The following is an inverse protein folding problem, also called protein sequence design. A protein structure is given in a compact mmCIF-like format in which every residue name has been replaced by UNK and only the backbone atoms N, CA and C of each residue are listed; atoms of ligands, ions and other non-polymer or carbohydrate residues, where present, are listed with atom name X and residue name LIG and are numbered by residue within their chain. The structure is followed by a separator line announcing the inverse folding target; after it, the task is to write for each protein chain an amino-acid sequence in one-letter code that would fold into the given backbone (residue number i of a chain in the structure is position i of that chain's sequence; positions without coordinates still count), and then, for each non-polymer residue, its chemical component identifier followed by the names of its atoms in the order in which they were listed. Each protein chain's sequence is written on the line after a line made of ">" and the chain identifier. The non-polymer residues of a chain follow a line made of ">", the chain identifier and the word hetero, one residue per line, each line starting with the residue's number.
data_IF_767390485685
#
_entry.id   IF_767390485685
#
_cell.length_a   1.000
_cell.length_b   1.000
_cell.length_c   1.000
_cell.angle_alpha   90.00
_cell.angle_beta   90.00
_cell.angle_gamma   90.00
#
_symmetry.space_group_name_H-M   'P 1'
#
loop_
_entity.id
_entity.type
_entity.pdbx_description
1 polymer ?
#
# COMPACT_ATOMS: atom_id res chain seq x y z
N UNK A 1 24.76 18.78 32.58
CA UNK A 1 24.13 18.07 31.16
C UNK A 1 23.30 17.20 31.80
N UNK A 2 22.15 17.40 31.49
CA UNK A 2 20.77 16.96 31.50
C UNK A 2 20.88 15.70 30.98
N UNK A 3 20.31 14.37 31.31
CA UNK A 3 20.53 12.99 30.29
C UNK A 3 19.06 12.15 30.41
N UNK A 4 18.17 13.29 30.46
CA UNK A 4 16.71 12.81 30.65
C UNK A 4 15.63 13.25 29.06
N UNK A 5 16.71 12.74 27.95
CA UNK A 5 15.96 12.73 26.65
C UNK A 5 16.04 10.93 26.79
N UNK A 6 14.88 10.33 26.60
CA UNK A 6 14.98 8.94 26.21
C UNK A 6 14.93 8.67 24.21
N UNK A 7 16.32 8.03 24.22
CA UNK A 7 16.09 7.32 22.74
C UNK A 7 14.85 7.06 22.14
N UNK A 8 14.28 8.01 20.71
CA UNK A 8 13.41 7.49 20.21
C UNK A 8 13.45 5.78 19.76
N UNK A 9 12.24 5.28 20.54
CA UNK A 9 12.03 3.43 20.79
C UNK A 9 11.98 3.40 19.21
N UNK A 10 12.98 2.17 18.98
CA UNK A 10 12.47 1.93 17.15
C UNK A 10 10.92 0.53 17.03
N UNK A 11 10.42 0.66 18.42
CA UNK A 11 9.59 -0.50 18.18
C UNK A 11 7.93 0.73 18.47
N UNK A 12 6.95 0.09 17.68
CA UNK A 12 5.54 0.38 17.98
C UNK A 12 5.30 1.01 19.40
N UNK A 13 4.38 1.85 19.56
CA UNK A 13 3.78 2.26 20.89
C UNK A 13 2.88 1.53 21.26
N UNK A 14 1.97 0.82 20.46
CA UNK A 14 0.91 -0.04 20.15
C UNK A 14 1.42 -1.58 20.35
N UNK A 15 0.44 -2.61 21.13
CA UNK A 15 0.66 -3.92 20.83
C UNK A 15 0.84 -4.35 19.37
N UNK A 16 1.59 -5.21 18.91
CA UNK A 16 1.36 -5.25 17.47
C UNK A 16 0.39 -6.05 16.87
N UNK A 17 -0.39 -6.78 17.72
CA UNK A 17 -1.76 -6.96 17.53
C UNK A 17 -3.25 -6.72 18.04
N UNK A 18 -2.52 -5.47 18.88
CA UNK A 18 -4.39 -4.89 19.12
C UNK A 18 -4.28 -3.73 18.38
N UNK A 19 -5.88 -3.72 17.72
CA UNK A 19 -6.29 -2.57 17.33
C UNK A 19 -5.95 -0.85 17.55
N UNK A 20 -5.65 -0.33 16.45
CA UNK A 20 -5.22 -0.50 15.25
C UNK A 20 -4.44 -1.39 14.77
N UNK A 21 -4.03 -1.90 13.23
CA UNK A 21 -3.29 -2.70 13.23
C UNK A 21 -3.42 -3.29 11.68
N UNK A 22 -2.38 -3.11 10.73
CA UNK A 22 -2.15 -3.39 9.21
C UNK A 22 -1.91 -4.90 9.41
N UNK A 23 -2.09 -5.83 8.71
CA UNK A 23 -1.85 -6.79 8.50
C UNK A 23 -1.51 -6.85 6.64
N UNK A 24 -0.26 -6.98 6.40
CA UNK A 24 0.32 -7.18 4.56
C UNK A 24 0.61 -8.38 4.22
N UNK A 25 0.36 -8.68 3.58
CA UNK A 25 0.68 -10.12 2.86
C UNK A 25 0.87 -10.27 1.07
N UNK A 26 1.97 -10.60 1.61
CA UNK A 26 2.74 -10.92 -0.38
C UNK A 26 2.35 -12.26 -0.69
N UNK A 27 1.98 -12.31 -1.74
CA UNK A 27 1.79 -13.28 -2.63
C UNK A 27 2.04 -13.60 -4.15
N UNK A 28 1.41 -14.36 -4.94
CA UNK A 28 1.30 -14.80 -6.03
C UNK A 28 0.26 -14.97 -6.39
N UNK A 29 -0.54 -14.93 -7.61
CA UNK A 29 -2.36 -15.40 -8.07
C UNK A 29 -2.43 -16.73 -7.71
N UNK A 30 -1.44 -17.49 -8.49
CA UNK A 30 -1.73 -18.93 -8.43
C UNK A 30 -1.32 -19.44 -7.02
N UNK A 31 -0.57 -19.01 -5.92
CA UNK A 31 -1.22 -19.68 -4.64
C UNK A 31 -2.30 -19.77 -3.93
N UNK A 32 -2.88 -18.85 -4.70
CA UNK A 32 -4.45 -18.79 -3.81
C UNK A 32 -5.96 -19.74 -4.69
N UNK A 33 -5.72 -20.50 -3.32
CA UNK A 33 -7.11 -21.29 -3.59
C UNK A 33 -8.66 -20.35 -4.44
N UNK A 34 -8.73 -20.91 -5.08
CA UNK A 34 -10.23 -19.99 -5.64
C UNK A 34 -9.94 -20.54 -7.43
N UNK A 35 -11.18 -20.16 -7.79
CA UNK A 35 -11.42 -20.17 -9.44
C UNK A 35 -11.18 -18.87 -10.17
N UNK A 36 -12.04 -17.77 -8.95
CA UNK A 36 -12.06 -16.31 -9.05
C UNK A 36 -11.15 -15.57 -8.42
N UNK A 37 -10.83 -14.11 -9.01
CA UNK A 37 -10.09 -13.32 -8.01
C UNK A 37 -11.36 -13.09 -6.84
N UNK A 38 -12.28 -12.99 -6.37
CA UNK A 38 -12.93 -13.10 -5.43
C UNK A 38 -13.03 -13.65 -4.19
N UNK A 39 -13.02 -15.40 -5.09
CA UNK A 39 -12.68 -16.52 -4.42
C UNK A 39 -11.54 -16.66 -3.85
N UNK A 40 -10.47 -16.12 -4.27
CA UNK A 40 -8.85 -16.31 -3.83
C UNK A 40 -8.37 -14.99 -2.94
N UNK A 41 -9.53 -13.75 -3.12
CA UNK A 41 -9.47 -12.47 -1.88
C UNK A 41 -10.14 -13.24 -0.69
N UNK A 42 -11.29 -13.50 -0.87
CA UNK A 42 -12.15 -13.92 0.28
C UNK A 42 -11.69 -15.24 1.15
N UNK A 43 -10.77 -16.02 0.63
CA UNK A 43 -9.75 -17.36 1.05
C UNK A 43 -8.96 -16.28 2.19
N UNK A 44 -7.58 -15.64 1.89
CA UNK A 44 -6.94 -15.41 1.92
C UNK A 44 -6.92 -14.02 3.35
N UNK A 45 -8.28 -13.62 3.21
CA UNK A 45 -8.54 -12.46 4.30
C UNK A 45 -9.14 -13.54 5.10
N UNK A 46 -10.39 -14.10 5.12
CA UNK A 46 -10.55 -15.31 6.10
C UNK A 46 -9.39 -15.80 7.04
N UNK A 47 -8.13 -16.28 6.41
CA UNK A 47 -7.39 -17.22 6.72
C UNK A 47 -6.82 -15.27 7.77
N UNK A 48 -6.71 -14.82 7.24
CA UNK A 48 -6.12 -13.69 8.28
C UNK A 48 -6.81 -13.28 9.33
N UNK A 49 -7.57 -13.12 9.36
CA UNK A 49 -9.02 -12.59 10.25
C UNK A 49 -8.26 -13.87 10.99
N UNK A 50 -9.14 -15.08 10.70
CA UNK A 50 -8.62 -16.48 11.89
C UNK A 50 -7.48 -16.19 12.64
N UNK A 51 -6.55 -15.92 11.71
CA UNK A 51 -5.11 -16.32 12.50
C UNK A 51 -4.73 -14.83 13.55
N UNK A 52 -5.82 -14.08 13.50
CA UNK A 52 -5.16 -12.59 14.50
C UNK A 52 -6.44 -12.24 14.99
N UNK A 53 -7.39 -12.46 14.79
CA UNK A 53 -8.75 -12.39 15.67
C UNK A 53 -9.56 -13.33 15.63
N UNK A 54 -9.40 -14.41 15.22
CA UNK A 54 -10.09 -15.51 15.69
C UNK A 54 -11.92 -15.64 15.27
N UNK A 55 -11.96 -14.90 13.56
CA UNK A 55 -13.36 -14.85 13.20
C UNK A 55 -12.87 -14.46 11.74
N UNK A 56 -14.08 -14.80 10.80
CA UNK A 56 -13.74 -14.41 9.64
C UNK A 56 -14.14 -12.66 8.80
N UNK A 57 -14.04 -12.39 8.22
CA UNK A 57 -14.01 -11.14 7.70
C UNK A 57 -15.22 -10.59 7.76
N UNK A 58 -15.38 -9.97 8.79
CA UNK A 58 -16.83 -8.80 8.88
C UNK A 58 -16.27 -7.22 8.03
N UNK A 59 -16.79 -6.93 7.13
CA UNK A 59 -16.82 -5.69 6.09
C UNK A 59 -17.28 -4.38 7.13
N UNK A 60 -17.59 -4.06 7.93
CA UNK A 60 -18.21 -2.77 9.30
C UNK A 60 -16.89 -2.78 10.31
N UNK A 61 -16.44 -4.04 10.24
CA UNK A 61 -14.75 -3.58 11.45
C UNK A 61 -13.62 -4.14 10.56
N UNK A 62 -13.69 -4.55 9.36
CA UNK A 62 -12.24 -4.89 9.10
C UNK A 62 -12.31 -4.38 7.33
N UNK A 63 -11.18 -3.70 6.94
CA UNK A 63 -10.92 -2.76 5.18
C UNK A 63 -10.22 -3.87 4.90
N UNK A 64 -10.42 -4.69 3.59
CA UNK A 64 -9.60 -4.99 2.92
C UNK A 64 -9.26 -4.19 1.50
N UNK A 65 -7.81 -4.43 1.12
CA UNK A 65 -7.29 -4.09 -0.21
C UNK A 65 -6.60 -5.21 -0.38
N UNK A 66 -6.96 -4.89 -1.60
CA UNK A 66 -6.22 -6.49 -3.02
C UNK A 66 -5.37 -5.08 -3.96
N UNK A 67 -4.16 -5.04 -4.02
CA UNK A 67 -3.53 -4.79 -5.13
C UNK A 67 -2.58 -5.43 -5.89
N UNK A 68 -2.39 -5.63 -7.18
CA UNK A 68 -1.15 -5.89 -7.87
C UNK A 68 -0.31 -5.28 -8.19
N UNK A 69 1.18 -5.97 -8.39
CA UNK A 69 2.10 -4.69 -9.07
C UNK A 69 2.24 -4.59 -10.08
N UNK A 70 1.03 -5.74 -10.81
CA UNK A 70 1.09 -5.77 -12.78
C UNK A 70 -0.56 -4.87 -12.81
N UNK A 71 -0.12 -4.47 -14.10
CA UNK A 71 -1.79 -3.92 -14.37
C UNK A 71 -2.76 -5.46 -15.26
N UNK A 72 -2.03 -5.98 -16.07
CA UNK A 72 -2.69 -7.50 -16.27
C UNK A 72 -2.30 -8.59 -15.63
N UNK A 73 -2.56 -8.57 -14.79
CA UNK A 73 -2.32 -9.76 -13.25
C UNK A 73 -2.19 -11.58 -14.55
N UNK A 74 -1.11 -12.03 -14.33
CA UNK A 74 -1.05 -13.35 -15.04
C UNK A 74 -0.92 -14.34 -13.74
N UNK A 75 -0.78 -15.35 -14.51
CA UNK A 75 -0.72 -16.52 -12.99
C UNK A 75 0.65 -16.54 -11.88
N UNK A 76 1.50 -15.77 -12.47
CA UNK A 76 2.89 -15.31 -11.78
C UNK A 76 3.02 -14.01 -11.13
N UNK A 77 2.21 -13.56 -11.28
CA UNK A 77 1.47 -12.12 -10.97
C UNK A 77 1.48 -12.00 -9.59
N UNK A 78 2.88 -11.15 -8.93
CA UNK A 78 2.76 -10.78 -7.58
C UNK A 78 1.58 -9.92 -7.20
N UNK A 79 1.30 -10.37 -5.71
CA UNK A 79 0.21 -9.25 -5.27
C UNK A 79 0.19 -9.22 -4.02
N UNK A 80 -0.17 -8.16 -3.38
CA UNK A 80 -0.45 -7.95 -2.08
C UNK A 80 -1.90 -7.46 -1.37
N UNK A 81 -2.07 -8.50 -0.44
CA UNK A 81 -3.36 -8.20 0.37
C UNK A 81 -2.68 -7.46 1.97
N UNK A 82 -3.92 -6.33 2.28
CA UNK A 82 -4.07 -5.85 3.21
C UNK A 82 -5.30 -5.44 3.40
N UNK A 83 -5.21 -6.05 5.27
CA UNK A 83 -6.44 -6.01 6.11
C UNK A 83 -6.09 -5.07 7.26
N UNK A 84 -6.62 -3.82 6.81
CA UNK A 84 -6.71 -2.76 8.48
C UNK A 84 -8.14 -3.21 9.32
N UNK A 85 -7.52 -3.33 10.38
CA UNK A 85 -8.18 -3.12 11.74
C UNK A 85 -8.49 -2.27 12.82
N UNK A 86 -9.99 -1.91 13.18
CA UNK A 86 -9.16 -0.34 14.06
C UNK A 86 -9.80 0.76 12.84
N UNK A 87 -9.77 1.58 14.20
CA UNK A 87 -9.30 2.87 13.97
C UNK A 87 -8.77 3.95 14.90
N UNK A 88 -7.97 4.57 13.98
CA UNK A 88 -7.39 6.21 14.66
C UNK A 88 -7.96 7.48 14.69
N UNK A 89 -7.51 7.71 15.47
CA UNK A 89 -8.39 9.44 16.06
C UNK A 89 -7.62 10.61 15.03
N UNK A 90 -6.53 10.42 14.28
CA UNK A 90 -6.19 11.63 13.54
C UNK A 90 -5.37 10.46 12.50
N UNK A 91 -5.21 11.46 11.17
CA UNK A 91 -4.00 11.03 10.31
C UNK A 91 -2.56 10.91 10.80
N UNK A 92 -1.89 11.74 11.85
CA UNK A 92 -0.86 11.87 12.67
C UNK A 92 -0.65 11.08 12.93
N UNK A 93 -1.84 9.92 13.85
CA UNK A 93 -1.69 8.94 14.14
C UNK A 93 -1.67 7.50 13.43
N UNK A 94 -2.62 7.59 12.05
CA UNK A 94 -2.13 6.40 10.75
C UNK A 94 -0.73 6.06 10.87
N UNK A 95 0.37 7.14 10.74
CA UNK A 95 1.57 6.86 10.82
C UNK A 95 2.43 5.87 12.12
N UNK A 96 1.37 6.16 13.44
CA UNK A 96 2.17 4.74 14.42
C UNK A 96 1.52 3.69 14.29
N UNK A 97 0.51 3.25 13.14
CA UNK A 97 -0.42 2.33 13.37
C UNK A 97 0.62 1.04 12.87
N UNK A 98 0.58 -0.33 13.71
CA UNK A 98 1.69 -1.13 13.11
C UNK A 98 1.41 -1.93 12.12
N UNK A 99 2.36 -2.41 11.16
CA UNK A 99 1.84 -2.90 10.24
C UNK A 99 2.72 -4.37 10.43
N UNK A 100 2.17 -5.24 10.29
CA UNK A 100 2.21 -6.88 10.34
C UNK A 100 2.41 -7.22 8.54
N UNK A 101 3.83 -7.93 9.01
CA UNK A 101 4.31 -8.34 7.01
C UNK A 101 4.13 -9.83 6.77
N UNK A 102 3.74 -10.62 6.18
CA UNK A 102 3.49 -11.51 5.87
C UNK A 102 3.97 -12.12 4.44
N UNK A 103 4.71 -13.59 3.93
CA UNK A 103 4.36 -14.41 2.75
C UNK A 103 3.22 -15.10 3.09
N UNK A 104 2.53 -15.11 1.65
CA UNK A 104 1.34 -16.67 2.10
C UNK A 104 2.35 -17.57 0.60
N UNK A 105 2.47 -18.66 1.22
CA UNK A 105 3.21 -19.90 0.72
C UNK A 105 2.71 -21.02 -0.39
N UNK A 106 1.50 -20.60 -0.40
CA UNK A 106 0.32 -21.52 -0.64
C UNK A 106 -0.69 -22.88 0.01
N UNK A 107 0.32 -22.20 1.57
CA UNK A 107 0.32 -23.26 2.91
C UNK A 107 -0.30 -22.86 3.84
N UNK A 108 0.63 -21.69 4.03
CA UNK A 108 0.91 -20.81 5.52
C UNK A 108 1.22 -19.66 4.96
N UNK A 109 0.82 -18.58 6.03
CA UNK A 109 1.19 -17.64 6.45
C UNK A 109 2.78 -17.23 7.07
N UNK A 110 3.83 -17.04 6.41
CA UNK A 110 4.95 -17.07 7.26
C UNK A 110 5.64 -15.63 7.07
N UNK A 111 5.86 -15.02 8.37
CA UNK A 111 6.49 -13.73 8.70
C UNK A 111 7.49 -13.11 7.68
N UNK A 112 7.30 -11.77 7.11
CA UNK A 112 7.58 -11.44 6.28
C UNK A 112 8.63 -9.96 6.42
N UNK A 113 9.12 -9.65 7.41
CA UNK A 113 9.82 -8.19 7.76
C UNK A 113 10.75 -7.68 6.84
N UNK A 114 10.75 -8.16 5.95
CA UNK A 114 12.23 -7.30 4.84
C UNK A 114 11.09 -6.47 4.52
N UNK A 115 10.01 -6.45 3.91
CA UNK A 115 9.27 -5.84 3.09
C UNK A 115 8.72 -4.19 3.81
N UNK A 116 9.05 -4.29 5.28
CA UNK A 116 9.15 -2.63 6.09
C UNK A 116 10.07 -2.02 5.41
N UNK A 117 11.18 -2.16 5.24
CA UNK A 117 12.18 -1.95 4.38
C UNK A 117 12.01 -1.43 2.77
N UNK A 118 11.24 -1.42 2.23
CA UNK A 118 10.76 -1.56 0.83
C UNK A 118 10.03 0.19 0.70
N UNK A 119 10.59 1.56 0.05
CA UNK A 119 10.17 2.57 0.19
C UNK A 119 9.36 2.23 -0.48
N UNK A 120 8.50 1.76 -1.83
CA UNK A 120 7.62 1.39 -2.15
C UNK A 120 6.70 0.86 -1.58
N UNK A 121 6.70 0.31 -1.00
CA UNK A 121 5.81 -0.90 -0.01
C UNK A 121 4.92 0.58 1.51
N UNK A 122 6.23 1.24 1.72
CA UNK A 122 5.51 2.88 2.34
C UNK A 122 4.96 3.48 2.01
N UNK A 123 5.30 4.05 1.11
CA UNK A 123 4.74 4.76 0.35
C UNK A 123 2.90 4.50 -0.58
N UNK A 124 3.17 3.33 -0.98
CA UNK A 124 2.01 2.53 -1.07
C UNK A 124 0.94 2.77 0.13
N UNK A 125 1.67 2.06 1.05
CA UNK A 125 0.70 2.32 2.70
C UNK A 125 0.29 3.48 3.25
N UNK A 126 0.82 4.44 3.07
CA UNK A 126 1.12 5.80 3.42
C UNK A 126 -0.13 6.99 2.12
N UNK A 127 0.60 6.45 0.60
CA UNK A 127 -0.30 7.67 -0.15
C UNK A 127 -1.53 6.78 -1.09
N UNK A 128 -2.07 5.60 -0.98
CA UNK A 128 -2.41 4.87 -1.90
C UNK A 128 -3.53 3.88 -1.19
N UNK A 129 -3.11 3.32 -0.06
CA UNK A 129 -4.28 3.05 0.70
C UNK A 129 -3.71 3.46 2.37
N UNK A 130 -4.22 4.86 2.72
CA UNK A 130 -3.80 5.10 3.79
C UNK A 130 -4.97 4.49 4.89
N UNK A 131 -4.55 4.42 6.04
CA UNK A 131 -4.90 3.56 7.18
C UNK A 131 -6.18 4.34 7.82
N UNK A 132 -6.45 5.55 7.63
CA UNK A 132 -8.10 6.18 8.10
C UNK A 132 -8.39 6.98 5.89
N UNK A 133 -8.91 6.55 5.66
CA UNK A 133 -9.35 7.36 4.48
C UNK A 133 -10.01 8.68 4.67
N UNK A 134 -9.09 9.65 4.23
CA UNK A 134 -9.85 10.98 4.19
C UNK A 134 -11.41 11.54 3.17
N UNK A 135 -12.27 12.07 4.32
CA UNK A 135 -13.52 12.48 3.47
C UNK A 135 -13.14 13.57 2.61
N UNK A 136 -13.82 13.64 1.86
CA UNK A 136 -14.11 14.45 0.19
C UNK A 136 -12.96 15.65 0.70
N UNK A 137 -11.75 15.81 0.12
CA UNK A 137 -10.45 16.81 0.17
C UNK A 137 -10.87 17.71 -0.25
N UNK A 138 -11.68 18.88 -0.42
CA UNK A 138 -11.43 20.14 -0.40
C UNK A 138 -10.95 21.09 1.21
N UNK A 139 -10.12 21.77 0.31
CA UNK A 139 -9.11 22.76 0.56
C UNK A 139 -7.66 22.54 1.33
N UNK A 140 -6.63 22.89 0.67
CA UNK A 140 -5.41 22.52 0.93
C UNK A 140 -4.29 22.25 -0.32
N UNK A 141 -3.66 23.04 -1.10
CA UNK A 141 -1.82 22.80 -1.98
C UNK A 141 -1.24 22.44 -0.69
N UNK A 142 -0.68 21.17 -1.16
CA UNK A 142 0.10 20.64 -0.29
C UNK A 142 1.40 19.45 -1.01
N UNK A 143 2.42 20.16 -0.86
CA UNK A 143 3.52 18.84 -1.71
C UNK A 143 3.34 17.25 -1.55
N UNK A 144 2.84 17.25 -0.71
CA UNK A 144 2.44 15.86 -0.15
C UNK A 144 1.12 15.50 -0.57
N UNK A 145 0.74 15.98 -1.07
CA UNK A 145 -1.20 16.44 -1.69
C UNK A 145 -0.55 16.10 -3.30
N UNK A 146 -0.17 16.53 -3.45
CA UNK A 146 0.73 16.58 -4.94
C UNK A 146 1.08 15.29 -5.47
N UNK A 147 2.33 14.67 -4.50
CA UNK A 147 2.77 13.55 -4.30
C UNK A 147 2.20 12.62 -4.57
N UNK A 148 1.00 12.51 -3.49
CA UNK A 148 -0.01 11.70 -2.81
C UNK A 148 -1.15 11.39 -4.68
N UNK A 149 -1.66 12.45 -4.87
CA UNK A 149 -2.47 12.63 -6.53
C UNK A 149 -1.80 11.74 -7.77
N UNK A 150 -0.74 12.33 -8.00
CA UNK A 150 0.24 11.79 -8.86
C UNK A 150 0.86 10.17 -8.56
N UNK A 151 0.93 9.76 -7.49
CA UNK A 151 1.12 8.45 -7.08
C UNK A 151 0.23 7.58 -7.83
N UNK A 152 -1.21 7.51 -7.30
CA UNK A 152 -2.67 7.47 -7.53
C UNK A 152 -2.81 7.37 -8.85
N UNK A 153 -2.84 8.89 -9.72
CA UNK A 153 -3.07 8.90 -11.03
C UNK A 153 -2.21 7.76 -11.98
N UNK A 154 -1.16 7.67 -11.49
CA UNK A 154 0.25 7.04 -12.66
C UNK A 154 -0.10 5.59 -11.54
N UNK A 155 -0.61 5.14 -10.64
CA UNK A 155 -1.49 3.41 -10.25
C UNK A 155 -2.46 3.24 -11.28
N UNK A 156 -3.36 4.33 -11.31
CA UNK A 156 -4.58 3.98 -12.22
C UNK A 156 -4.31 4.45 -13.27
N UNK A 157 -3.58 4.67 -14.29
CA UNK A 157 -3.78 5.34 -15.41
C UNK A 157 -4.12 4.91 -16.54
N UNK A 158 -5.09 3.81 -15.93
CA UNK A 158 -6.04 2.62 -17.37
C UNK A 158 -7.49 3.49 -17.12
N UNK A 159 -7.98 4.06 -16.17
CA UNK A 159 -8.75 5.37 -15.84
C UNK A 159 -8.88 5.74 -16.25
N UNK A 160 -10.20 7.01 -16.84
CA UNK A 160 -10.31 7.78 -17.46
C UNK A 160 -9.94 9.40 -16.37
N UNK A 161 -9.00 8.92 -15.21
CA UNK A 161 -8.58 9.83 -14.13
C UNK A 161 -7.03 9.56 -14.10
N UNK A 162 -6.26 8.67 -15.02
CA UNK A 162 -5.23 8.81 -14.88
C UNK A 162 -4.28 10.01 -15.50
N UNK A 163 -2.71 9.71 -15.13
CA UNK A 163 -1.77 10.84 -15.42
C UNK A 163 -2.30 11.39 -17.02
N UNK A 164 -2.39 12.75 -16.80
CA UNK A 164 -2.21 13.71 -17.91
C UNK A 164 -0.82 13.99 -18.73
N UNK A 165 -0.99 14.42 -19.90
CA UNK A 165 0.11 14.70 -20.11
C UNK A 165 1.13 15.94 -19.61
N UNK A 166 -0.04 16.87 -18.93
CA UNK A 166 0.42 18.01 -18.15
C UNK A 166 1.63 17.39 -16.96
N UNK A 167 0.62 16.60 -16.12
CA UNK A 167 1.24 15.96 -14.80
C UNK A 167 2.90 15.22 -15.55
N UNK A 168 2.67 14.42 -16.76
CA UNK A 168 4.02 13.51 -16.94
C UNK A 168 4.96 15.06 -17.31
N UNK A 169 4.90 16.38 -18.01
CA UNK A 169 5.61 16.89 -18.10
C UNK A 169 5.99 17.90 -16.98
N UNK A 170 5.08 18.21 -15.80
CA UNK A 170 5.64 18.37 -14.82
C UNK A 170 6.24 18.01 -13.77
N UNK A 171 5.95 16.47 -13.87
CA UNK A 171 7.22 15.36 -13.06
C UNK A 171 8.67 15.78 -13.99
N UNK A 172 8.69 15.32 -15.40
CA UNK A 172 9.57 15.27 -15.86
C UNK A 172 10.55 16.95 -15.69
N UNK A 173 9.52 17.75 -15.40
CA UNK A 173 10.52 18.93 -15.33
C UNK A 173 10.90 19.24 -13.50
N UNK A 174 10.77 18.32 -12.73
CA UNK A 174 10.88 18.18 -11.42
C UNK A 174 11.99 17.09 -11.13
N UNK A 175 12.86 17.08 -11.12
CA UNK A 175 13.73 16.24 -10.84
C UNK A 175 13.33 15.46 -9.26
N UNK A 176 13.35 16.42 -8.07
CA UNK A 176 12.66 15.61 -6.77
C UNK A 176 11.47 14.88 -6.90
N UNK A 177 10.22 15.35 -7.45
CA UNK A 177 9.23 14.15 -7.76
C UNK A 177 9.13 13.34 -8.56
N UNK A 178 10.40 13.05 -9.55
CA UNK A 178 10.67 12.22 -10.16
C UNK A 178 11.22 11.50 -9.70
N UNK A 179 12.27 11.60 -8.72
CA UNK A 179 13.15 10.52 -7.77
C UNK A 179 12.44 9.66 -6.81
N UNK A 180 11.25 10.61 -5.99
CA UNK A 180 10.25 10.79 -5.32
C UNK A 180 9.27 9.55 -5.79
N UNK A 181 8.59 9.58 -6.99
CA UNK A 181 8.32 8.44 -7.52
C UNK A 181 8.83 7.38 -7.94
N UNK A 182 10.00 7.58 -9.13
CA UNK A 182 10.67 6.12 -9.14
C UNK A 182 10.96 5.25 -7.72
N UNK A 183 10.90 5.82 -6.33
CA UNK A 183 11.29 5.11 -5.27
C UNK A 183 9.83 4.94 -4.50
N UNK A 184 8.61 5.28 -4.95
CA UNK A 184 7.45 4.98 -4.26
C UNK A 184 6.77 4.19 -5.46
N UNK A 185 7.26 3.35 -6.57
CA UNK A 185 6.53 2.81 -7.42
C UNK A 185 7.41 1.35 -7.48
N UNK A 186 6.75 0.15 -7.64
CA UNK A 186 7.56 -0.95 -7.84
C UNK A 186 8.36 -1.17 -8.67
N UNK A 187 9.46 -1.38 -9.48
CA UNK A 187 10.61 -1.48 -9.95
C UNK A 187 9.89 -1.75 -11.58
N UNK A 188 9.09 -2.74 -11.53
CA UNK A 188 8.91 -3.51 -12.99
C UNK A 188 7.48 -2.41 -13.15
N UNK A 189 6.32 -1.84 -12.42
CA UNK A 189 5.59 -0.94 -12.88
C UNK A 189 6.07 0.74 -13.03
N UNK A 190 7.19 0.79 -12.19
CA UNK A 190 8.08 1.83 -12.51
C UNK A 190 8.45 2.01 -14.19
N UNK A 191 8.89 0.27 -14.53
CA UNK A 191 9.37 0.60 -16.16
C UNK A 191 8.33 0.61 -17.06
N UNK A 192 7.43 -0.01 -16.83
CA UNK A 192 5.88 0.37 -17.74
C UNK A 192 6.02 1.44 -17.93
N UNK A 193 5.47 2.38 -16.96
CA UNK A 193 5.18 3.55 -16.66
C UNK A 193 6.07 4.40 -17.37
N UNK A 194 7.06 4.48 -17.25
CA UNK A 194 8.67 5.09 -17.79
C UNK A 194 8.43 4.67 -19.04
N UNK A 195 8.28 4.15 -20.00
CA UNK A 195 7.76 3.41 -21.81
C UNK A 195 6.21 4.76 -22.02
N UNK A 196 5.42 4.34 -21.02
CA UNK A 196 4.28 4.76 -21.52
C UNK A 196 4.68 6.50 -21.78
N UNK A 197 5.42 6.82 -20.37
CA UNK A 197 5.57 8.61 -20.18
C UNK A 197 6.63 9.21 -21.52
N UNK A 198 7.86 8.63 -21.86
CA UNK A 198 8.35 8.30 -22.98
C UNK A 198 7.34 8.53 -23.91
N UNK A 199 6.44 7.66 -24.44
CA UNK A 199 5.74 7.49 -25.67
C UNK A 199 4.78 8.80 -25.72
N UNK A 200 4.26 9.72 -25.04
CA UNK A 200 3.33 10.62 -24.66
C UNK A 200 3.71 12.15 -24.76
N UNK A 201 5.32 12.42 -24.21
CA UNK A 201 5.56 13.71 -23.73
C UNK A 201 7.34 13.71 -24.59
N UNK A 202 8.00 12.73 -25.64
CA UNK A 202 8.93 12.47 -25.91
C UNK A 202 8.56 12.37 -27.23
#
# INVERSE_FOLDING_TARGET
>A
MDLSHPLPTPYPKKSLYDPPIRILVDTRIHLLPGDTNEDRNTFLINHICHLHWHTEFIPSKHRRYAFSTERFPIESTRCLFLVDYGQTASKEEDEDVPVVYYKWTGEFLTPLPILSYEAWIKNKLKYVYPFTPAPNWQNGVNREREREMLLSKVLWASSSDGATDDDLRALRDNEEDWAWLRASLDPDVFGGFLYEARRRIY
#
